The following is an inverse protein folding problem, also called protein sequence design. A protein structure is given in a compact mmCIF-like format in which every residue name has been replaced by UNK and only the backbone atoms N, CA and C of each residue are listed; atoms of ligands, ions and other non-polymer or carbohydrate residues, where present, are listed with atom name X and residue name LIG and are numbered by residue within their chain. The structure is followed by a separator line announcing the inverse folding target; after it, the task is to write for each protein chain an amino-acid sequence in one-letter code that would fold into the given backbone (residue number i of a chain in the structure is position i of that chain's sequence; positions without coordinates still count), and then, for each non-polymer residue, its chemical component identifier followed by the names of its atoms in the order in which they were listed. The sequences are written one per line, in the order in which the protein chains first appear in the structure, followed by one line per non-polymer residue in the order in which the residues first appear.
data_IF_546126909918
#
_entry.id   IF_546126909918
#
_cell.length_a   1.000
_cell.length_b   1.000
_cell.length_c   1.000
_cell.angle_alpha   90.00
_cell.angle_beta   90.00
_cell.angle_gamma   90.00
#
_symmetry.space_group_name_H-M   'P 1'
#
loop_
_entity.id
_entity.type
_entity.pdbx_description
1 polymer ?
#
# COMPACT_ATOMS: atom_id res chain seq x y z
N UNK A 1 -10.21 -15.01 48.58
CA UNK A 1 -9.91 -15.82 47.40
C UNK A 1 -11.44 -16.56 47.27
N UNK A 2 -11.98 -16.40 46.18
CA UNK A 2 -13.15 -16.55 45.64
C UNK A 2 -12.93 -17.37 44.33
N UNK A 3 -13.26 -18.46 44.14
CA UNK A 3 -12.89 -19.06 42.81
C UNK A 3 -14.18 -18.80 41.93
N UNK A 4 -13.85 -18.28 40.48
CA UNK A 4 -14.17 -18.20 39.83
C UNK A 4 -14.10 -19.03 38.34
N UNK A 5 -13.68 -20.13 38.67
CA UNK A 5 -13.53 -21.09 37.28
C UNK A 5 -14.83 -21.73 37.14
N UNK A 6 -15.54 -20.99 36.18
CA UNK A 6 -16.82 -21.66 35.92
C UNK A 6 -17.47 -20.50 34.86
N UNK A 7 -17.10 -19.53 33.94
CA UNK A 7 -17.47 -19.06 32.89
C UNK A 7 -16.47 -19.26 32.06
N UNK A 8 -16.64 -20.70 31.27
CA UNK A 8 -16.29 -20.87 29.69
C UNK A 8 -17.11 -19.61 28.84
N UNK A 9 -17.19 -18.55 28.53
CA UNK A 9 -17.23 -17.60 27.38
C UNK A 9 -16.11 -17.67 26.33
N UNK A 10 -16.09 -18.37 25.52
CA UNK A 10 -15.30 -18.39 24.10
C UNK A 10 -15.80 -17.03 23.47
N UNK A 11 -14.37 -16.29 23.63
CA UNK A 11 -14.78 -14.44 22.68
C UNK A 11 -14.57 -15.63 21.42
N UNK A 12 -15.57 -16.24 21.00
CA UNK A 12 -15.62 -16.39 19.68
C UNK A 12 -16.90 -15.44 19.13
N UNK A 13 -16.70 -14.83 17.90
CA UNK A 13 -17.52 -14.14 17.19
C UNK A 13 -17.46 -12.61 17.67
N UNK A 14 -16.78 -11.43 17.58
CA UNK A 14 -16.74 -10.71 16.57
C UNK A 14 -16.60 -10.70 15.41
N UNK A 15 -17.17 -12.33 14.59
CA UNK A 15 -17.10 -11.37 13.02
C UNK A 15 -17.54 -10.53 12.29
N UNK A 16 -16.25 -10.36 11.13
CA UNK A 16 -17.15 -8.99 10.52
C UNK A 16 -17.14 -7.99 10.77
N UNK A 17 -16.42 -6.91 11.56
CA UNK A 17 -16.69 -5.39 11.19
C UNK A 17 -17.06 -4.99 9.66
N UNK A 18 -18.85 -5.21 9.14
CA UNK A 18 -18.69 -4.59 8.12
C UNK A 18 -17.73 -3.85 7.36
N UNK A 19 -16.89 -4.42 6.14
CA UNK A 19 -16.01 -3.95 5.16
C UNK A 19 -17.04 -2.92 4.18
N UNK A 20 -17.06 -1.84 4.84
CA UNK A 20 -17.40 -1.03 3.59
C UNK A 20 -16.74 -1.22 2.45
N UNK A 21 -17.44 -2.06 1.41
CA UNK A 21 -16.75 -2.04 0.39
C UNK A 21 -16.78 -0.54 -0.57
N UNK A 22 -16.13 0.84 0.17
CA UNK A 22 -15.75 1.79 -0.22
C UNK A 22 -15.97 1.64 -1.83
N UNK A 23 -16.98 2.28 -2.31
CA UNK A 23 -17.14 1.86 -4.10
C UNK A 23 -15.83 2.35 -4.72
N UNK A 24 -15.40 1.31 -5.94
CA UNK A 24 -14.26 0.72 -6.16
C UNK A 24 -14.22 2.15 -6.82
N UNK A 25 -12.56 2.98 -6.49
CA UNK A 25 -11.90 4.22 -6.42
C UNK A 25 -11.55 4.47 -8.07
N UNK A 26 -12.23 5.18 -8.63
CA UNK A 26 -11.24 5.23 -9.99
C UNK A 26 -9.71 5.40 -10.40
N UNK A 27 -9.34 4.79 -12.02
CA UNK A 27 -7.97 5.49 -12.01
C UNK A 27 -7.30 6.92 -12.12
N UNK A 28 -9.14 8.09 -11.81
CA UNK A 28 -8.31 9.31 -12.15
C UNK A 28 -7.92 9.98 -10.73
N UNK A 29 -8.79 8.95 -9.80
CA UNK A 29 -8.79 9.63 -8.38
C UNK A 29 -7.75 9.70 -7.97
N UNK A 30 -6.70 7.97 -8.06
CA UNK A 30 -5.19 7.23 -7.41
C UNK A 30 -4.24 8.41 -8.54
N UNK A 31 -4.82 9.06 -9.84
CA UNK A 31 -3.61 9.94 -10.12
C UNK A 31 -3.59 11.28 -9.84
N UNK A 32 -4.46 11.37 -8.94
CA UNK A 32 -4.45 12.76 -8.57
C UNK A 32 -4.10 12.37 -6.96
N UNK A 33 -3.63 11.40 -5.99
CA UNK A 33 -3.55 10.78 -5.07
C UNK A 33 -2.47 9.41 -5.25
N UNK A 34 -1.32 9.82 -5.37
CA UNK A 34 -0.46 8.29 -6.14
C UNK A 34 0.06 8.08 -4.72
N UNK A 35 -0.09 8.69 -3.77
CA UNK A 35 0.51 7.62 -1.88
C UNK A 35 -0.72 7.07 -1.56
N UNK A 36 -2.10 6.98 -2.18
CA UNK A 36 -3.22 6.13 -1.28
C UNK A 36 -2.84 5.05 -2.70
N UNK A 37 -2.78 5.39 -3.78
CA UNK A 37 -2.85 4.34 -4.70
C UNK A 37 -1.28 3.10 -4.37
N UNK A 38 -0.12 3.54 -4.31
CA UNK A 38 0.72 2.55 -3.13
C UNK A 38 -0.09 2.35 -2.42
N UNK A 39 -0.93 2.46 -0.97
CA UNK A 39 -1.54 1.54 -0.28
C UNK A 39 -2.46 1.02 -0.60
N UNK A 40 -3.01 0.99 -1.38
CA UNK A 40 -4.33 0.26 -2.02
C UNK A 40 -3.32 -1.00 -2.82
N UNK A 41 -2.83 -0.39 -3.64
CA UNK A 41 -1.72 -1.72 -3.76
C UNK A 41 -1.30 -2.91 -3.06
N UNK A 42 -0.44 -2.29 -1.52
CA UNK A 42 -0.44 -3.16 -1.18
C UNK A 42 -1.64 -4.43 -0.60
N UNK A 43 -2.47 -3.37 0.17
CA UNK A 43 -3.67 -4.25 -0.21
C UNK A 43 -4.20 -5.58 -0.81
N UNK A 44 -4.20 -4.78 -1.94
CA UNK A 44 -3.99 -5.95 -3.32
C UNK A 44 -2.95 -7.27 -3.12
N UNK A 45 -1.81 -7.08 -2.91
CA UNK A 45 -1.03 -7.81 -2.23
C UNK A 45 -1.21 -9.24 -1.06
N UNK A 46 -2.20 -8.16 -0.07
CA UNK A 46 -2.67 -8.72 0.82
C UNK A 46 -4.00 -9.62 0.80
N UNK A 47 -4.64 -9.26 -0.58
CA UNK A 47 -5.71 -9.66 -1.08
C UNK A 47 -6.66 -9.14 -0.22
N UNK A 48 -6.77 -8.16 0.30
CA UNK A 48 -7.53 -7.21 1.01
C UNK A 48 -8.78 -6.17 -0.33
N UNK A 49 -7.97 -6.13 -1.34
CA UNK A 49 -8.73 -5.07 -2.18
C UNK A 49 -8.61 -6.11 -3.84
N UNK A 50 -9.10 -6.21 -4.16
CA UNK A 50 -9.47 -7.20 -5.24
C UNK A 50 -10.17 -6.61 -6.74
N UNK A 51 -9.88 -6.83 -7.92
CA UNK A 51 -10.99 -5.95 -9.13
C UNK A 51 -10.32 -4.70 -9.40
N UNK A 52 -11.34 -3.83 -9.63
CA UNK A 52 -10.91 -3.18 -10.79
C UNK A 52 -10.31 -1.69 -9.99
N UNK A 53 -10.31 -1.82 -9.01
CA UNK A 53 -9.61 -1.02 -7.99
C UNK A 53 -8.46 -1.29 -7.93
N UNK A 54 -7.44 -2.49 -7.91
CA UNK A 54 -6.61 -2.88 -7.82
C UNK A 54 -5.81 -2.43 -9.10
N UNK A 55 -6.38 -2.93 -9.97
CA UNK A 55 -5.68 -2.64 -11.16
C UNK A 55 -5.40 -1.46 -11.17
N UNK A 56 -6.46 -0.06 -11.06
CA UNK A 56 -5.75 0.90 -10.98
C UNK A 56 -4.57 1.73 -10.65
N UNK A 57 -5.22 0.55 -8.97
CA UNK A 57 -4.38 1.67 -7.91
C UNK A 57 -2.48 0.95 -8.22
N UNK A 58 -2.45 -0.10 -8.75
CA UNK A 58 -0.97 -0.91 -9.25
C UNK A 58 -0.68 -0.44 -10.40
N UNK A 59 -1.47 0.01 -11.41
CA UNK A 59 -0.38 0.66 -12.51
C UNK A 59 0.04 2.55 -12.15
N UNK A 60 -1.00 3.17 -11.22
CA UNK A 60 -0.25 4.57 -10.60
C UNK A 60 0.76 3.83 -9.81
N UNK A 61 0.63 3.52 -8.88
CA UNK A 61 2.01 3.02 -7.94
C UNK A 61 3.13 2.58 -8.80
N UNK A 62 2.96 1.92 -9.89
CA UNK A 62 3.92 1.19 -10.49
C UNK A 62 4.40 2.71 -11.29
N UNK A 63 3.97 3.62 -11.93
CA UNK A 63 4.50 4.66 -12.27
C UNK A 63 5.01 5.55 -11.38
N UNK A 64 5.01 5.97 -10.04
CA UNK A 64 5.40 6.67 -9.19
C UNK A 64 6.60 5.29 -8.75
N UNK A 65 6.78 4.64 -8.71
CA UNK A 65 7.73 3.85 -7.91
C UNK A 65 9.10 3.72 -9.19
N UNK A 66 8.56 3.39 -10.28
CA UNK A 66 9.36 3.94 -11.91
C UNK A 66 10.07 5.37 -11.83
N UNK A 67 9.42 6.15 -11.75
CA UNK A 67 9.98 7.70 -11.28
C UNK A 67 10.78 7.69 -10.33
N UNK A 68 10.49 7.26 -9.07
CA UNK A 68 11.23 7.12 -8.04
C UNK A 68 12.82 6.18 -8.09
N UNK A 69 13.24 5.51 -8.76
CA UNK A 69 13.99 4.42 -9.24
C UNK A 69 15.00 5.53 -10.09
N UNK A 70 14.15 6.02 -11.62
CA UNK A 70 15.12 7.15 -11.94
C UNK A 70 15.59 8.24 -11.26
N UNK A 71 14.75 8.93 -10.51
CA UNK A 71 15.07 9.82 -9.64
C UNK A 71 16.80 9.36 -9.32
N UNK A 72 16.49 7.78 -8.27
CA UNK A 72 17.72 7.87 -7.43
C UNK A 72 19.04 7.24 -8.23
N UNK A 73 19.25 6.59 -9.76
CA UNK A 73 20.04 6.63 -10.62
C UNK A 73 20.30 7.72 -11.11
N UNK A 74 19.44 8.35 -11.52
CA UNK A 74 19.77 10.16 -11.95
C UNK A 74 21.25 10.67 -11.04
N UNK A 75 20.57 10.95 -9.52
CA UNK A 75 21.39 11.10 -8.42
C UNK A 75 22.79 10.55 -8.22
N UNK A 76 22.67 9.10 -7.95
CA UNK A 76 23.71 8.16 -8.44
C UNK A 76 24.60 8.43 -9.11
N UNK A 77 24.04 8.82 -10.58
CA UNK A 77 25.50 9.18 -11.48
C UNK A 77 26.02 10.73 -11.21
N UNK A 78 24.95 11.54 -10.84
CA UNK A 78 25.43 12.54 -10.68
C UNK A 78 26.83 12.59 -9.88
N UNK A 79 26.62 12.29 -8.66
CA UNK A 79 27.30 12.07 -7.45
C UNK A 79 28.71 11.33 -8.04
N UNK A 80 28.82 10.26 -8.54
CA UNK A 80 29.64 9.39 -9.72
C UNK A 80 30.57 10.32 -10.41
N UNK A 81 29.96 11.00 -10.69
CA UNK A 81 30.53 12.26 -12.12
C UNK A 81 31.39 13.36 -11.25
N UNK A 82 30.63 14.09 -10.07
CA UNK A 82 31.53 14.80 -8.74
C UNK A 82 32.77 14.10 -8.49
N UNK A 83 32.76 12.58 -7.89
CA UNK A 83 34.00 12.21 -7.61
C UNK A 83 34.72 11.75 -8.84
N UNK A 84 34.40 11.65 -9.91
CA UNK A 84 35.37 11.17 -10.63
C UNK A 84 36.33 12.59 -11.08
N UNK A 85 36.34 13.85 -10.85
CA UNK A 85 36.67 14.78 -11.18
C UNK A 85 37.82 15.12 -10.01
N UNK A 86 38.01 14.29 -8.75
CA UNK A 86 38.91 14.50 -8.36
C UNK A 86 40.17 13.74 -8.51
N UNK A 87 40.85 14.30 -9.37
CA UNK A 87 42.46 14.00 -10.23
C UNK A 87 43.47 15.41 -9.06
#
# INVERSE_FOLDING_TARGET
MVSVARFIVPIAALAAIGGCTQAPRSIEYFRAHPEEAQKVAEQCRAGTVTGEECAAAQEVAGKAARRNQLQRELGNSKRNADKGMSF
#
